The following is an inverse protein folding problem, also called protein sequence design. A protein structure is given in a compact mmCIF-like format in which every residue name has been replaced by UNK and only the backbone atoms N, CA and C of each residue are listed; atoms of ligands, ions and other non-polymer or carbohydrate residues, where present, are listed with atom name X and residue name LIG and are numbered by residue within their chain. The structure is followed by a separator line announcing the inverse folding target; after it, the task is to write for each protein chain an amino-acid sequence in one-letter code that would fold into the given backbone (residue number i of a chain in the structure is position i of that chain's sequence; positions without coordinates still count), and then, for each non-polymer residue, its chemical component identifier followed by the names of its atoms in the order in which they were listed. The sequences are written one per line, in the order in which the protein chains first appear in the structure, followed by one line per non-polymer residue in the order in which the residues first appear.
data_IF_026333333485
#
_entry.id   IF_026333333485
#
_cell.length_a   1.000
_cell.length_b   1.000
_cell.length_c   1.000
_cell.angle_alpha   90.00
_cell.angle_beta   90.00
_cell.angle_gamma   90.00
#
_symmetry.space_group_name_H-M   'P 1'
#
loop_
_entity.id
_entity.type
_entity.pdbx_description
1 polymer ?
#
# COMPACT_ATOMS: atom_id res chain seq x y z
N UNK A 1 25.76 26.08 -14.70
CA UNK A 1 26.06 25.01 -14.56
C UNK A 1 25.04 23.62 -14.57
N UNK A 2 24.06 23.67 -14.64
CA UNK A 2 22.93 22.72 -14.99
C UNK A 2 22.66 22.52 -15.97
N UNK A 3 23.08 23.35 -17.01
CA UNK A 3 23.04 23.13 -18.49
C UNK A 3 23.74 22.48 -19.04
N UNK A 4 25.17 22.68 -18.46
CA UNK A 4 26.02 21.89 -19.16
C UNK A 4 26.27 19.89 -18.27
N UNK A 5 25.70 20.00 -17.17
CA UNK A 5 24.97 18.90 -17.12
C UNK A 5 23.90 17.89 -17.48
N UNK A 6 23.04 19.06 -18.11
CA UNK A 6 21.76 18.01 -19.05
C UNK A 6 23.09 18.25 -20.38
N UNK A 7 23.09 18.54 -20.82
CA UNK A 7 24.03 18.64 -22.19
C UNK A 7 24.41 17.45 -22.57
N UNK A 8 25.61 16.92 -20.96
CA UNK A 8 26.56 15.95 -21.45
C UNK A 8 25.76 14.52 -20.59
N UNK A 9 24.98 14.82 -20.01
CA UNK A 9 23.72 13.68 -20.31
C UNK A 9 23.52 13.63 -21.66
N UNK A 10 22.96 13.78 -21.83
CA UNK A 10 21.99 14.24 -23.55
C UNK A 10 22.94 13.55 -24.63
N UNK A 11 24.76 14.23 -24.24
CA UNK A 11 25.64 13.81 -25.79
C UNK A 11 25.97 12.47 -24.72
N UNK A 12 25.97 11.73 -24.23
CA UNK A 12 26.42 10.27 -23.66
C UNK A 12 25.13 8.98 -24.04
N UNK A 13 23.73 9.91 -24.03
CA UNK A 13 22.71 9.05 -24.72
C UNK A 13 23.09 8.99 -25.76
N UNK A 14 23.34 10.32 -26.70
CA UNK A 14 23.34 10.08 -28.50
C UNK A 14 24.37 8.92 -28.81
N UNK A 15 26.01 9.45 -28.84
CA UNK A 15 26.55 8.93 -28.66
C UNK A 15 27.36 7.00 -28.30
N UNK A 16 25.96 6.82 -27.34
CA UNK A 16 25.74 5.32 -27.00
C UNK A 16 24.42 5.26 -27.93
N UNK A 17 24.67 4.33 -29.04
CA UNK A 17 23.94 3.89 -29.70
C UNK A 17 23.38 2.26 -29.29
N UNK A 18 23.88 2.16 -28.32
CA UNK A 18 23.94 0.73 -27.95
C UNK A 18 23.58 1.07 -26.33
N UNK A 19 22.63 -0.12 -26.17
CA UNK A 19 21.45 -0.90 -24.97
C UNK A 19 22.84 -0.31 -23.71
N UNK A 20 22.14 0.51 -23.24
CA UNK A 20 22.82 0.87 -21.82
C UNK A 20 21.63 0.19 -20.65
N UNK A 21 22.29 -1.19 -20.33
CA UNK A 21 21.40 -1.46 -18.70
C UNK A 21 21.42 -1.10 -18.01
N UNK A 22 21.11 0.54 -17.76
CA UNK A 22 21.38 1.47 -16.81
C UNK A 22 20.27 0.56 -15.57
N UNK A 23 21.15 0.43 -14.44
CA UNK A 23 20.83 0.19 -13.30
C UNK A 23 19.84 0.95 -12.43
N UNK A 24 18.92 0.30 -11.63
CA UNK A 24 17.54 1.34 -11.26
C UNK A 24 17.78 2.13 -10.70
N UNK A 25 19.06 2.67 -10.00
CA UNK A 25 19.10 4.15 -9.24
C UNK A 25 19.40 5.12 -10.17
N UNK A 26 19.77 4.70 -11.55
CA UNK A 26 20.32 5.85 -12.56
C UNK A 26 19.05 5.94 -13.16
N UNK A 27 18.59 5.12 -13.52
CA UNK A 27 16.84 6.18 -13.97
C UNK A 27 16.24 6.80 -13.26
N UNK A 28 15.66 6.41 -11.36
CA UNK A 28 15.38 7.36 -11.11
C UNK A 28 16.05 8.77 -10.61
N UNK A 29 17.61 9.03 -10.53
CA UNK A 29 17.98 10.04 -10.80
C UNK A 29 17.36 11.10 -12.16
N UNK A 30 17.50 10.24 -13.15
CA UNK A 30 17.35 10.84 -14.74
C UNK A 30 15.66 11.35 -14.79
N UNK A 31 14.68 10.24 -14.05
CA UNK A 31 13.44 10.76 -13.92
C UNK A 31 13.36 11.80 -12.98
N UNK A 32 13.80 12.09 -11.53
CA UNK A 32 13.86 13.10 -10.94
C UNK A 32 14.24 14.58 -11.28
N UNK A 33 15.51 14.19 -12.35
CA UNK A 33 15.85 15.72 -13.40
C UNK A 33 14.82 15.82 -13.99
N UNK A 34 14.05 15.19 -14.93
CA UNK A 34 13.68 15.55 -16.01
C UNK A 34 11.85 16.32 -15.61
N UNK A 35 12.18 15.77 -14.06
CA UNK A 35 10.67 16.11 -13.67
C UNK A 35 10.86 17.53 -12.70
N UNK A 36 11.98 17.91 -12.22
CA UNK A 36 12.05 19.41 -12.37
C UNK A 36 12.25 20.23 -13.81
N UNK A 37 12.33 19.77 -14.82
CA UNK A 37 12.34 20.61 -15.90
C UNK A 37 11.35 20.21 -17.12
N UNK A 38 10.30 19.75 -16.58
CA UNK A 38 9.18 19.22 -16.63
C UNK A 38 8.02 19.37 -16.03
N UNK A 39 6.87 19.88 -15.95
CA UNK A 39 5.36 19.89 -15.30
C UNK A 39 4.90 19.07 -15.59
N UNK A 40 4.01 18.74 -14.49
CA UNK A 40 2.94 17.59 -14.57
C UNK A 40 2.26 16.75 -16.09
N UNK A 41 1.76 18.15 -16.49
CA UNK A 41 1.30 18.35 -17.99
C UNK A 41 2.40 18.49 -19.45
N UNK A 42 3.96 17.51 -18.39
CA UNK A 42 4.86 17.53 -19.80
C UNK A 42 5.05 18.79 -20.96
N UNK A 43 5.00 19.53 -20.02
CA UNK A 43 5.04 21.16 -20.75
C UNK A 43 6.84 21.57 -19.97
N UNK A 44 7.34 22.09 -21.14
CA UNK A 44 9.04 22.26 -20.52
C UNK A 44 8.92 23.62 -19.27
N UNK A 45 8.91 23.44 -18.01
CA UNK A 45 8.65 24.59 -17.03
C UNK A 45 10.49 25.11 -16.52
N UNK A 46 10.81 25.61 -18.25
CA UNK A 46 12.02 25.96 -18.27
C UNK A 46 11.92 27.31 -19.04
N UNK A 47 11.97 28.61 -19.24
CA UNK A 47 12.21 29.84 -20.33
C UNK A 47 12.88 29.57 -20.91
N UNK A 48 14.06 29.11 -20.48
CA UNK A 48 15.62 29.26 -21.61
C UNK A 48 15.72 27.89 -22.22
N UNK A 49 14.68 27.05 -22.48
CA UNK A 49 14.73 25.96 -22.80
C UNK A 49 13.19 25.50 -24.01
N UNK A 50 12.45 26.73 -23.75
CA UNK A 50 11.04 26.75 -24.22
C UNK A 50 11.60 27.48 -25.93
N UNK A 51 10.73 26.77 -27.23
CA UNK A 51 11.21 27.57 -28.13
C UNK A 51 12.61 27.01 -28.81
N UNK A 52 13.42 26.23 -28.20
CA UNK A 52 14.75 25.50 -28.74
C UNK A 52 14.03 24.53 -29.33
N UNK A 53 15.02 23.80 -30.29
CA UNK A 53 15.52 22.85 -31.29
C UNK A 53 15.26 21.60 -30.23
N UNK A 54 15.83 21.59 -29.23
CA UNK A 54 16.12 20.95 -27.70
C UNK A 54 14.88 20.23 -27.25
N UNK A 55 13.56 21.24 -26.97
CA UNK A 55 12.47 21.03 -26.40
C UNK A 55 11.67 19.71 -26.86
N UNK A 56 11.74 19.60 -28.00
CA UNK A 56 11.06 17.94 -28.44
C UNK A 56 11.51 16.87 -27.82
N UNK A 57 12.81 16.58 -28.72
CA UNK A 57 13.97 15.72 -27.50
C UNK A 57 13.47 15.55 -26.19
N UNK A 58 13.69 16.32 -25.23
CA UNK A 58 13.48 16.05 -24.36
C UNK A 58 11.57 15.35 -23.42
N UNK A 59 11.40 15.78 -24.39
CA UNK A 59 9.66 15.43 -24.18
C UNK A 59 9.58 14.23 -24.51
N UNK A 60 10.14 13.61 -25.90
CA UNK A 60 10.14 12.52 -26.76
C UNK A 60 11.17 11.75 -25.65
N UNK A 61 11.89 11.54 -25.22
CA UNK A 61 13.16 10.92 -24.24
C UNK A 61 12.39 10.42 -22.90
N UNK A 62 11.71 11.60 -21.85
CA UNK A 62 10.81 11.14 -20.69
C UNK A 62 9.80 10.59 -21.53
N UNK A 63 9.19 10.38 -22.15
CA UNK A 63 8.23 9.88 -23.19
C UNK A 63 8.43 8.10 -22.96
N UNK A 64 9.67 8.26 -24.06
CA UNK A 64 10.32 6.60 -23.99
C UNK A 64 10.78 5.92 -22.62
N UNK A 65 11.02 6.64 -21.74
CA UNK A 65 11.46 6.53 -20.44
C UNK A 65 10.61 6.09 -20.00
N UNK A 66 9.34 6.60 -19.55
CA UNK A 66 8.46 6.30 -19.39
C UNK A 66 7.60 4.90 -19.32
N UNK A 67 7.66 4.73 -20.99
CA UNK A 67 6.91 3.83 -20.89
C UNK A 67 7.86 2.33 -21.25
N UNK A 68 8.83 2.54 -21.14
CA UNK A 68 10.05 1.66 -21.05
C UNK A 68 10.03 0.98 -19.47
N UNK A 69 10.36 1.90 -18.89
CA UNK A 69 10.55 1.93 -16.90
C UNK A 69 9.11 1.89 -16.14
N UNK A 70 7.90 2.70 -16.54
CA UNK A 70 6.93 3.08 -15.34
C UNK A 70 5.57 3.01 -16.35
N UNK A 71 5.16 2.23 -17.39
CA UNK A 71 4.00 1.86 -17.97
C UNK A 71 4.72 0.19 -17.61
N UNK A 72 4.11 -0.79 -17.01
CA UNK A 72 4.20 -2.03 -17.07
C UNK A 72 3.02 -2.67 -17.82
N UNK A 73 3.44 -2.87 -19.14
CA UNK A 73 2.86 -3.79 -20.08
C UNK A 73 1.80 -4.51 -19.21
N UNK A 74 0.00 -4.37 -19.66
CA UNK A 74 -0.73 -4.76 -19.15
C UNK A 74 -1.05 -6.58 -19.03
N UNK A 75 0.32 -7.20 -19.95
CA UNK A 75 0.61 -8.82 -19.76
C UNK A 75 1.46 -8.51 -18.70
N UNK A 76 2.24 -7.64 -18.09
CA UNK A 76 3.47 -7.78 -17.34
C UNK A 76 2.92 -7.34 -15.57
N UNK A 77 1.43 -7.20 -16.04
CA UNK A 77 0.70 -6.57 -14.60
C UNK A 77 -0.09 -7.78 -13.79
N UNK A 78 -0.81 -8.53 -15.33
CA UNK A 78 -1.61 -8.98 -14.60
C UNK A 78 -0.54 -10.45 -14.75
N UNK A 79 0.23 -10.56 -14.88
CA UNK A 79 1.75 -11.36 -14.79
C UNK A 79 1.69 -11.63 -12.93
N UNK A 80 2.22 -9.96 -13.09
CA UNK A 80 2.27 -9.99 -11.75
C UNK A 80 1.45 -10.12 -10.29
N UNK A 81 0.27 -10.00 -10.75
CA UNK A 81 -0.80 -9.77 -10.12
C UNK A 81 -1.21 -11.36 -9.95
N UNK A 82 -1.30 -12.05 -11.02
CA UNK A 82 -1.16 -13.30 -10.85
C UNK A 82 0.05 -13.69 -9.68
N UNK A 83 0.64 -14.06 -10.19
CA UNK A 83 1.67 -14.28 -9.21
C UNK A 83 2.19 -13.81 -7.49
N UNK A 84 1.35 -12.53 -7.24
CA UNK A 84 1.14 -12.30 -5.47
C UNK A 84 0.20 -12.95 -5.74
N UNK A 85 -1.23 -13.28 -6.26
CA UNK A 85 -1.84 -13.98 -5.29
C UNK A 85 -1.81 -15.76 -5.36
N UNK A 86 -0.70 -16.14 -5.67
CA UNK A 86 0.13 -17.53 -5.11
C UNK A 86 1.06 -17.65 -3.96
N UNK A 87 1.16 -15.97 -4.06
CA UNK A 87 2.33 -15.83 -2.64
C UNK A 87 1.55 -16.07 -0.86
N UNK A 88 1.87 -17.22 -0.12
CA UNK A 88 1.48 -17.12 1.25
C UNK A 88 2.25 -16.13 2.16
N UNK A 89 1.95 -15.37 2.83
CA UNK A 89 2.73 -14.43 3.66
C UNK A 89 2.77 -15.98 5.28
N UNK A 90 4.07 -16.40 5.56
CA UNK A 90 4.41 -16.59 6.51
C UNK A 90 3.33 -16.08 7.39
N UNK A 91 3.14 -17.46 8.89
CA UNK A 91 2.73 -17.11 10.23
C UNK A 91 3.47 -15.68 10.75
N UNK A 92 2.63 -14.76 10.93
CA UNK A 92 3.51 -13.47 11.69
C UNK A 92 3.06 -13.31 13.13
N UNK A 93 3.87 -13.06 13.97
CA UNK A 93 3.65 -12.72 14.94
C UNK A 93 4.24 -10.90 15.32
N UNK A 94 3.39 -9.74 15.03
CA UNK A 94 3.81 -8.05 15.55
C UNK A 94 3.70 -8.07 16.89
N UNK A 95 4.44 -7.73 17.45
CA UNK A 95 4.52 -6.88 18.79
C UNK A 95 4.33 -5.76 19.00
N UNK A 96 2.97 -4.62 19.05
CA UNK A 96 3.00 -3.36 19.20
C UNK A 96 3.51 -2.92 20.57
N UNK A 97 3.02 -3.29 21.44
CA UNK A 97 3.41 -3.50 22.66
C UNK A 97 4.32 -3.95 23.71
N UNK A 98 5.09 -3.78 23.98
CA UNK A 98 6.35 -5.06 24.54
C UNK A 98 5.82 -5.66 25.44
N UNK A 99 6.08 -4.58 26.90
CA UNK A 99 5.56 -4.05 28.05
C UNK A 99 4.29 -4.23 28.72
N UNK A 100 3.10 -4.30 28.20
CA UNK A 100 1.69 -4.32 28.56
C UNK A 100 1.70 -5.68 29.18
N UNK A 101 1.46 -5.21 30.58
CA UNK A 101 1.23 -6.39 31.71
C UNK A 101 0.17 -6.33 31.78
N UNK A 102 -1.05 -5.51 31.38
CA UNK A 102 -2.18 -5.99 31.66
C UNK A 102 -2.77 -7.14 31.29
N UNK A 103 -4.45 -7.27 31.74
CA UNK A 103 -5.35 -8.34 31.15
C UNK A 103 -5.39 -8.36 29.53
N UNK A 104 -6.06 -9.22 28.75
CA UNK A 104 -5.87 -8.83 26.97
C UNK A 104 -7.15 -9.52 26.81
N UNK A 105 -7.52 -8.73 25.80
CA UNK A 105 -8.67 -9.28 25.81
C UNK A 105 -8.30 -9.46 23.82
N UNK A 106 -9.16 -10.28 22.86
CA UNK A 106 -8.91 -11.02 21.45
C UNK A 106 -9.44 -10.54 21.01
N UNK A 107 -9.55 -10.20 19.81
CA UNK A 107 -10.70 -9.69 18.55
C UNK A 107 -10.03 -10.03 17.54
N UNK A 108 -10.91 -10.71 16.32
CA UNK A 108 -10.32 -11.48 15.13
C UNK A 108 -11.18 -10.43 14.02
N UNK A 109 -10.43 -10.50 12.68
CA UNK A 109 -11.09 -10.23 11.63
C UNK A 109 -10.14 -10.93 10.26
N UNK A 110 -11.18 -11.31 9.39
CA UNK A 110 -10.32 -12.21 7.93
C UNK A 110 -10.19 -10.84 7.40
N UNK A 111 -8.86 -11.10 6.43
CA UNK A 111 -8.46 -10.13 5.52
C UNK A 111 -7.85 -10.81 4.12
N UNK A 112 -7.97 -9.87 3.13
CA UNK A 112 -6.76 -9.78 1.88
C UNK A 112 -5.55 -9.94 2.05
N UNK A 113 -4.75 -10.91 1.07
CA UNK A 113 -2.81 -10.81 0.97
C UNK A 113 -2.85 -9.04 1.38
N UNK A 114 -3.32 -8.16 0.30
CA UNK A 114 -2.64 -6.74 0.25
C UNK A 114 -3.06 -6.18 1.40
N UNK A 115 -4.56 -6.27 2.23
CA UNK A 115 -4.50 -5.93 3.68
C UNK A 115 -3.92 -6.42 4.85
N UNK A 116 -3.48 -7.56 4.79
CA UNK A 116 -2.44 -8.37 5.46
C UNK A 116 -1.16 -7.85 5.37
N UNK A 117 -0.96 -7.50 4.39
CA UNK A 117 0.50 -7.06 4.18
C UNK A 117 0.86 -5.58 4.37
N UNK A 118 0.04 -4.60 4.37
CA UNK A 118 0.03 -3.67 4.76
C UNK A 118 -0.17 -3.80 6.35
N UNK A 119 -1.04 -4.51 6.85
CA UNK A 119 -0.63 -4.61 8.46
C UNK A 119 0.72 -4.76 8.94
N UNK A 120 1.87 -5.77 8.20
CA UNK A 120 2.44 -6.16 8.30
C UNK A 120 3.81 -4.95 8.26
N UNK A 121 3.52 -4.30 7.25
CA UNK A 121 4.27 -3.15 7.21
C UNK A 121 3.85 -2.27 8.16
N UNK A 122 2.78 -1.67 8.43
CA UNK A 122 2.41 -0.86 9.50
C UNK A 122 1.81 -1.24 11.00
N UNK A 123 1.87 -2.56 11.51
CA UNK A 123 1.45 -2.89 12.61
C UNK A 123 0.00 -2.51 12.79
N UNK A 124 -0.70 -1.85 12.68
CA UNK A 124 -1.94 -1.16 12.32
C UNK A 124 -3.08 -1.60 11.36
N UNK A 125 -4.40 -1.72 11.64
CA UNK A 125 -5.69 -1.30 11.13
C UNK A 125 -5.29 -0.25 10.11
N UNK A 126 -5.64 0.01 9.04
CA UNK A 126 -6.22 0.31 7.97
C UNK A 126 -7.04 0.38 7.07
N UNK A 127 -7.61 1.86 6.55
CA UNK A 127 -8.41 1.85 5.88
C UNK A 127 -7.59 1.80 4.25
N UNK A 128 -8.48 0.90 3.49
CA UNK A 128 -8.64 1.21 1.75
C UNK A 128 -8.13 2.51 1.60
N UNK A 129 -7.39 3.08 0.91
CA UNK A 129 -7.04 4.23 0.49
C UNK A 129 -8.28 4.56 -0.57
N UNK A 130 -8.98 5.82 -0.25
CA UNK A 130 -10.62 5.98 -0.47
C UNK A 130 -11.67 5.51 -0.14
N UNK A 131 -11.42 5.09 0.93
CA UNK A 131 -12.44 3.86 1.59
C UNK A 131 -12.53 4.65 2.89
N UNK A 132 -12.92 5.89 2.80
CA UNK A 132 -12.53 7.14 4.42
C UNK A 132 -14.19 6.52 4.78
N UNK A 133 -15.34 6.80 3.97
CA UNK A 133 -16.44 6.83 4.44
C UNK A 133 -17.17 5.36 4.98
N UNK A 134 -16.35 4.35 5.12
CA UNK A 134 -16.86 3.11 5.49
C UNK A 134 -16.54 2.44 7.38
N UNK A 135 -16.68 1.46 7.63
CA UNK A 135 -16.24 1.00 9.03
C UNK A 135 -15.12 -0.33 8.75
N UNK A 136 -14.62 -0.34 9.73
CA UNK A 136 -13.96 -1.46 10.06
C UNK A 136 -14.35 -2.93 10.26
N UNK A 137 -14.42 -3.19 10.01
CA UNK A 137 -15.68 -4.63 10.78
C UNK A 137 -14.84 -5.50 11.76
N UNK A 138 -14.94 -5.75 13.04
CA UNK A 138 -13.67 -6.65 13.28
C UNK A 138 -15.04 -7.06 14.50
N UNK A 139 -14.43 -8.68 14.63
CA UNK A 139 -15.40 -9.61 16.17
C UNK A 139 -14.48 -10.10 17.22
N UNK A 140 -15.40 -10.49 18.30
CA UNK A 140 -14.27 -11.44 19.26
C UNK A 140 -14.59 -12.63 18.52
N UNK A 141 -13.57 -13.76 18.79
CA UNK A 141 -13.45 -15.06 18.35
C UNK A 141 -14.92 -15.46 18.45
N UNK A 142 -15.21 -16.50 17.24
CA UNK A 142 -16.23 -17.19 17.23
C UNK A 142 -17.56 -15.91 16.25
N UNK A 143 -17.29 -15.08 17.13
CA UNK A 143 -18.26 -14.29 16.21
C UNK A 143 -18.66 -13.73 14.62
N UNK A 144 -17.48 -14.21 14.04
CA UNK A 144 -17.33 -13.86 12.64
C UNK A 144 -17.20 -15.39 11.91
N UNK A 145 -17.74 -15.84 11.59
CA UNK A 145 -17.64 -17.36 10.45
C UNK A 145 -17.20 -16.73 9.09
N UNK A 146 -15.90 -16.87 8.80
CA UNK A 146 -15.49 -17.31 7.54
C UNK A 146 -16.12 -17.69 6.25
N UNK A 147 -16.24 -18.95 7.06
CA UNK A 147 -17.18 -19.77 5.97
C UNK A 147 -17.99 -19.25 5.33
N UNK A 148 -19.07 -18.81 6.06
CA UNK A 148 -21.08 -18.22 5.55
C UNK A 148 -20.71 -16.94 5.01
N UNK A 149 -19.98 -15.69 6.44
CA UNK A 149 -20.36 -14.71 6.67
C UNK A 149 -19.48 -13.70 5.78
N UNK A 150 -18.26 -14.47 4.90
CA UNK A 150 -17.37 -13.49 4.27
C UNK A 150 -17.65 -13.58 2.91
N UNK A 151 -17.92 -13.79 2.27
CA UNK A 151 -18.47 -13.48 0.84
C UNK A 151 -17.68 -14.20 0.10
N UNK A 152 -17.20 -13.93 -1.02
CA UNK A 152 -16.33 -14.55 -2.00
C UNK A 152 -15.17 -14.87 -1.29
N UNK A 153 -15.38 -16.64 -0.80
CA UNK A 153 -13.79 -16.94 -0.06
C UNK A 153 -12.60 -16.39 -0.85
N UNK A 154 -12.24 -16.41 -1.83
CA UNK A 154 -10.72 -15.94 -2.61
C UNK A 154 -10.70 -14.44 -2.26
N UNK A 155 -11.08 -13.76 -1.24
CA UNK A 155 -11.13 -12.35 -0.63
C UNK A 155 -10.18 -12.37 0.86
N UNK A 156 -10.51 -13.38 1.65
CA UNK A 156 -10.20 -13.48 2.66
C UNK A 156 -9.59 -14.81 3.43
N UNK A 157 -8.64 -14.56 2.78
CA UNK A 157 -7.24 -15.89 3.40
C UNK A 157 -6.91 -15.92 4.42
N UNK A 158 -6.95 -14.82 5.49
CA UNK A 158 -5.93 -14.47 6.33
C UNK A 158 -6.92 -14.09 7.45
N UNK A 159 -6.34 -14.30 8.40
CA UNK A 159 -6.89 -14.67 9.54
C UNK A 159 -6.06 -13.54 10.48
N UNK A 160 -6.56 -12.57 10.90
CA UNK A 160 -5.36 -11.59 12.03
C UNK A 160 -6.34 -11.47 13.54
N UNK A 161 -6.00 -12.11 14.50
CA UNK A 161 -5.87 -12.24 15.55
C UNK A 161 -5.39 -10.62 16.05
N UNK A 162 -6.50 -9.62 17.03
CA UNK A 162 -5.57 -8.68 17.71
C UNK A 162 -5.42 -8.43 19.21
N UNK A 163 -4.58 -8.68 19.83
CA UNK A 163 -4.14 -9.01 21.58
C UNK A 163 -5.08 -7.23 21.32
N UNK A 164 -5.90 -6.97 22.76
CA UNK A 164 -6.06 -5.56 22.57
C UNK A 164 -6.05 -5.77 24.07
N UNK A 165 -5.89 -3.97 25.02
CA UNK A 165 -6.02 -3.96 26.08
C UNK A 165 -7.16 -4.41 26.60
N UNK A 166 -7.18 -4.94 28.27
CA UNK A 166 -8.40 -4.93 28.34
C UNK A 166 -9.70 -3.62 28.35
N UNK A 167 -10.87 -3.85 28.81
CA UNK A 167 -12.27 -3.11 28.38
C UNK A 167 -11.69 -2.03 26.97
N UNK A 168 -11.53 -2.97 26.24
CA UNK A 168 -11.61 -2.36 24.85
C UNK A 168 -12.89 -3.29 24.00
N UNK A 169 -13.33 -4.37 24.35
CA UNK A 169 -14.38 -4.66 23.73
C UNK A 169 -15.98 -3.94 24.20
N UNK A 170 -15.49 -3.00 26.26
CA UNK A 170 -16.79 -2.51 26.16
C UNK A 170 -16.30 -1.20 25.52
N UNK A 171 -15.28 -0.83 25.90
CA UNK A 171 -15.29 0.47 24.49
C UNK A 171 -15.54 0.31 23.03
N UNK A 172 -15.95 -1.42 22.50
CA UNK A 172 -16.02 -0.79 21.12
C UNK A 172 -17.81 -1.45 21.27
N UNK A 173 -18.20 -1.73 22.29
CA UNK A 173 -20.02 -1.61 22.43
C UNK A 173 -20.76 -0.47 21.98
N UNK A 174 -20.12 0.41 21.64
CA UNK A 174 -20.96 1.59 21.19
C UNK A 174 -20.83 1.24 19.42
N UNK A 175 -20.06 0.67 19.10
CA UNK A 175 -19.62 0.58 17.66
C UNK A 175 -19.97 -1.10 16.91
N UNK A 176 -21.11 -1.45 18.37
CA UNK A 176 -21.88 -2.78 17.90
C UNK A 176 -22.82 -2.71 16.80
N UNK A 177 -22.58 -4.04 15.47
CA UNK A 177 -23.53 -3.94 14.52
C UNK A 177 -24.48 -4.91 14.51
N UNK A 178 -25.77 -4.44 14.47
CA UNK A 178 -26.92 -5.78 15.11
C UNK A 178 -26.60 -6.65 15.96
N UNK A 179 -26.66 -6.16 17.01
CA UNK A 179 -26.61 -6.65 18.01
C UNK A 179 -27.19 -8.21 18.56
N UNK A 180 -28.09 -7.65 17.99
CA UNK A 180 -29.45 -9.13 18.12
C UNK A 180 -29.15 -10.28 17.13
N UNK A 181 -28.64 -9.97 15.97
CA UNK A 181 -28.62 -11.07 14.87
C UNK A 181 -27.03 -11.28 14.62
N UNK A 182 -25.86 -10.44 15.15
CA UNK A 182 -24.83 -10.09 15.08
C UNK A 182 -23.67 -10.13 16.03
N UNK A 183 -24.16 -10.99 17.40
CA UNK A 183 -23.46 -10.07 18.77
C UNK A 183 -22.13 -10.26 19.11
N UNK A 184 -21.57 -9.42 19.07
CA UNK A 184 -19.76 -8.97 19.57
C UNK A 184 -19.30 -8.82 18.07
N UNK A 185 -19.93 -8.12 16.80
CA UNK A 185 -19.19 -7.73 15.68
C UNK A 185 -19.63 -6.26 15.89
N UNK A 186 -18.46 -5.52 15.56
CA UNK A 186 -18.14 -4.25 15.61
C UNK A 186 -17.53 -3.62 14.10
N UNK A 187 -18.43 -2.11 14.20
CA UNK A 187 -17.79 -1.58 12.64
C UNK A 187 -17.14 -0.26 13.11
N UNK A 188 -15.95 -0.32 13.50
CA UNK A 188 -14.95 0.81 13.79
C UNK A 188 -15.02 2.37 12.34
N UNK A 189 -15.34 2.97 13.06
CA UNK A 189 -15.88 4.34 11.87
C UNK A 189 -13.93 4.70 11.67
N UNK A 190 -14.05 5.06 11.00
CA UNK A 190 -12.72 6.29 10.03
C UNK A 190 -12.05 6.77 11.28
N UNK A 191 -13.25 7.56 11.81
CA UNK A 191 -12.30 8.49 12.44
C UNK A 191 -12.23 8.08 14.47
N UNK A 192 -12.83 6.96 14.80
CA UNK A 192 -12.13 6.13 15.69
C UNK A 192 -10.91 5.10 15.47
N UNK A 193 -10.56 4.47 14.46
CA UNK A 193 -9.93 3.93 14.16
C UNK A 193 -8.07 3.94 14.93
N UNK A 194 -7.64 4.93 14.58
CA UNK A 194 -7.05 5.62 15.56
C UNK A 194 -6.53 5.10 16.74
N UNK A 195 -7.71 5.60 17.71
CA UNK A 195 -7.32 5.25 19.22
C UNK A 195 -7.78 3.76 18.92
N UNK A 196 -8.50 2.74 18.01
CA UNK A 196 -8.62 1.65 18.49
C UNK A 196 -7.56 0.97 18.10
N UNK A 197 -6.52 1.24 17.18
CA UNK A 197 -4.79 0.66 16.64
C UNK A 197 -4.67 1.06 17.85
N UNK A 198 -4.69 2.21 18.81
CA UNK A 198 -3.43 2.59 20.11
C UNK A 198 -4.01 1.80 21.27
N UNK A 199 -5.32 0.73 20.79
CA UNK A 199 -5.23 -0.09 22.02
C UNK A 199 -4.80 -1.20 22.13
N UNK A 200 -3.74 -1.76 20.73
CA UNK A 200 -3.28 -3.22 20.30
C UNK A 200 -2.17 -2.99 21.02
N UNK A 201 -2.19 -4.35 21.51
CA UNK A 201 -0.93 -4.72 22.28
C UNK A 201 0.15 -5.57 21.53
N UNK A 202 -1.00 -6.60 20.51
CA UNK A 202 -0.10 -7.23 19.39
C UNK A 202 -1.05 -7.95 18.56
N UNK A 203 -0.71 -7.92 16.94
CA UNK A 203 -1.38 -8.69 16.06
C UNK A 203 -0.56 -9.82 15.41
N UNK A 204 -1.58 -11.00 15.61
CA UNK A 204 -1.10 -12.54 14.82
C UNK A 204 -1.73 -12.66 13.58
N UNK A 205 -0.98 -12.97 12.33
CA UNK A 205 -1.76 -12.75 11.14
C UNK A 205 -1.53 -14.62 10.91
N UNK A 206 -2.37 -15.47 10.72
CA UNK A 206 -2.00 -16.57 10.35
C UNK A 206 -2.86 -17.21 9.07
N UNK A 207 -2.33 -17.81 7.95
CA UNK A 207 -3.50 -18.28 6.94
C UNK A 207 -4.61 -19.49 7.26
N UNK A 208 -5.58 -19.08 6.63
CA UNK A 208 -6.57 -19.78 6.55
C UNK A 208 -7.02 -21.01 5.66
#
# INVERSE_FOLDING_TARGET
MKLIVLILILFQFHTLGERVKVKGNRVQCLSDALSRLLSNDGKINSPALEGTAYAHDIVEIRRKIFQEFYEPNLGTQAKLAKNASKRKIPDTNLVVKPHYNGRIETLVRYVSFEEAQEIIKTSSLHFKNGHNKGEKWIGTPKSIDPHHQLGKKKSHKYKVEMKVEKGTINWLRQFEIKPDVEPNRFGIPFRSLNDFNNRIVSIDITTI
#
